data_IF_959066467577
#
_entry.id   IF_959066467577
#
_cell.length_a   1.000
_cell.length_b   1.000
_cell.length_c   1.000
_cell.angle_alpha   90.00
_cell.angle_beta   90.00
_cell.angle_gamma   90.00
#
_symmetry.space_group_name_H-M   'P 1'
#
loop_
_entity.id
_entity.type
_entity.pdbx_description
1 polymer ?
#
# COMPACT_ATOMS: atom_id res chain seq x y z
N UNK A 1 66.55 4.47 15.87
CA UNK A 1 64.88 3.92 15.63
C UNK A 1 64.86 4.71 13.89
N UNK A 2 64.49 3.86 12.84
CA UNK A 2 64.45 4.47 11.80
C UNK A 2 62.83 4.95 11.80
N UNK A 3 62.19 5.93 10.88
CA UNK A 3 61.13 6.59 10.75
C UNK A 3 60.15 5.28 10.09
N UNK A 4 59.11 5.17 10.19
CA UNK A 4 58.22 3.91 9.47
C UNK A 4 57.87 4.77 8.15
N UNK A 5 57.64 4.13 6.99
CA UNK A 5 57.30 4.84 5.83
C UNK A 5 55.98 5.36 6.08
N UNK A 6 56.04 6.52 5.31
CA UNK A 6 54.49 7.77 5.67
C UNK A 6 53.10 7.08 4.59
N UNK A 7 53.79 5.74 3.42
CA UNK A 7 52.67 5.43 2.84
C UNK A 7 52.43 4.22 3.16
N UNK A 8 52.75 3.89 4.63
CA UNK A 8 51.66 2.49 4.82
C UNK A 8 50.74 2.84 5.96
N UNK A 9 50.16 3.92 6.43
CA UNK A 9 49.46 4.63 7.08
C UNK A 9 48.94 5.26 5.93
N UNK A 10 49.06 5.45 4.90
CA UNK A 10 47.93 6.11 3.93
C UNK A 10 47.19 4.90 3.15
N UNK A 11 48.07 3.67 3.47
CA UNK A 11 47.34 2.12 2.63
C UNK A 11 46.52 2.16 3.79
N UNK A 12 46.86 1.62 5.22
CA UNK A 12 46.02 1.15 6.41
C UNK A 12 44.73 2.25 6.41
N UNK A 13 44.89 3.44 6.33
CA UNK A 13 43.49 4.50 6.42
C UNK A 13 42.69 3.81 4.87
N UNK A 14 43.46 3.58 3.74
CA UNK A 14 42.37 3.52 2.40
C UNK A 14 42.12 1.88 2.63
N UNK A 15 42.35 1.28 3.14
CA UNK A 15 41.86 -0.06 3.37
C UNK A 15 40.85 -0.39 4.67
N UNK A 16 40.85 0.87 5.47
CA UNK A 16 40.16 0.93 6.68
C UNK A 16 39.08 2.00 5.66
N UNK A 17 39.41 2.69 5.03
CA UNK A 17 37.91 3.03 4.09
C UNK A 17 36.94 2.41 3.29
N UNK A 18 37.65 1.64 2.59
CA UNK A 18 37.16 0.66 2.00
C UNK A 18 36.25 -0.43 2.58
N UNK A 19 36.75 -1.33 3.93
CA UNK A 19 36.25 -2.08 4.96
C UNK A 19 34.82 -1.33 5.33
N UNK A 20 34.75 -0.10 5.86
CA UNK A 20 33.57 0.86 6.52
C UNK A 20 32.65 0.76 5.33
N UNK A 21 33.11 1.27 4.16
CA UNK A 21 32.12 1.37 3.21
C UNK A 21 30.87 0.09 2.68
N UNK A 22 32.26 -1.00 2.62
CA UNK A 22 31.72 -2.31 2.49
C UNK A 22 30.55 -2.93 3.27
N UNK A 23 30.58 -2.34 5.09
CA UNK A 23 30.05 -2.97 5.70
C UNK A 23 28.46 -2.08 6.02
N UNK A 24 29.00 -0.99 5.60
CA UNK A 24 27.48 -0.11 5.45
C UNK A 24 26.16 -0.88 4.61
N UNK A 25 27.58 -0.78 3.50
CA UNK A 25 26.48 -0.95 2.15
C UNK A 25 25.36 -2.29 2.07
N UNK A 26 26.62 -3.39 3.16
CA UNK A 26 26.00 -4.56 3.45
C UNK A 26 24.75 -4.22 4.19
N UNK A 27 24.81 -3.77 5.64
CA UNK A 27 24.16 -3.34 6.49
C UNK A 27 22.58 -2.68 5.74
N UNK A 28 22.29 -1.71 4.91
CA UNK A 28 21.25 -1.14 4.13
C UNK A 28 21.27 -1.97 3.01
N UNK A 29 21.68 -2.65 2.48
CA UNK A 29 21.07 -3.71 1.62
C UNK A 29 20.20 -5.20 2.40
N UNK A 30 20.86 -5.64 3.36
CA UNK A 30 19.91 -6.58 4.75
C UNK A 30 19.00 -5.54 4.80
N UNK A 31 19.02 -3.73 5.39
CA UNK A 31 17.53 -3.54 5.70
C UNK A 31 16.77 -3.43 4.61
N UNK A 32 17.37 -3.37 3.42
CA UNK A 32 16.17 -3.25 2.42
C UNK A 32 15.58 -4.73 2.14
N UNK A 33 16.60 -5.68 2.11
CA UNK A 33 15.70 -7.08 2.25
C UNK A 33 15.17 -7.60 3.26
N UNK A 34 15.05 -6.72 4.12
CA UNK A 34 13.80 -7.01 5.51
C UNK A 34 12.74 -6.38 4.90
N UNK A 35 12.85 -4.79 4.51
CA UNK A 35 11.69 -4.40 4.06
C UNK A 35 10.76 -4.79 2.91
N UNK A 36 11.73 -5.46 1.84
CA UNK A 36 10.87 -6.34 0.78
C UNK A 36 10.04 -7.71 1.04
N UNK A 37 10.85 -8.23 2.29
CA UNK A 37 10.02 -9.12 2.70
C UNK A 37 8.94 -8.95 3.67
N UNK A 38 8.59 -7.54 4.96
CA UNK A 38 7.57 -7.50 5.25
C UNK A 38 6.70 -6.90 4.35
N UNK A 39 6.91 -6.36 2.99
CA UNK A 39 5.82 -5.94 1.79
C UNK A 39 5.43 -7.16 1.34
N UNK A 40 6.26 -7.92 0.80
CA UNK A 40 6.26 -9.11 0.80
C UNK A 40 4.85 -10.20 1.76
N UNK A 41 5.22 -9.90 2.67
CA UNK A 41 3.94 -11.00 3.89
C UNK A 41 2.33 -9.80 3.24
N UNK A 42 2.69 -8.67 3.60
CA UNK A 42 1.21 -7.88 3.97
C UNK A 42 0.46 -8.37 2.44
N UNK A 43 1.52 -8.10 1.62
CA UNK A 43 0.50 -8.30 0.15
C UNK A 43 -0.35 -9.82 0.38
N UNK A 44 0.63 -10.92 0.74
CA UNK A 44 -0.03 -12.09 0.60
C UNK A 44 -1.38 -12.15 1.88
N UNK A 45 -1.24 -10.77 2.82
CA UNK A 45 -2.38 -10.70 3.60
C UNK A 45 -2.89 -9.66 3.03
N UNK A 46 -2.90 -8.92 2.14
CA UNK A 46 -4.87 -8.29 1.59
C UNK A 46 -4.80 -9.34 -0.09
N UNK A 47 -4.09 -9.69 -0.40
CA UNK A 47 -4.78 -10.82 -1.40
C UNK A 47 -5.86 -11.72 -1.03
N UNK A 48 -6.12 -12.06 0.45
CA UNK A 48 -7.04 -12.44 1.13
C UNK A 48 -8.21 -11.87 0.51
N UNK A 49 -8.09 -10.36 0.09
CA UNK A 49 -9.43 -9.53 0.02
C UNK A 49 -10.04 -10.37 -1.48
N UNK A 50 -9.60 -11.09 -1.80
CA UNK A 50 -9.92 -11.81 -3.21
C UNK A 50 -11.43 -12.66 -2.97
N UNK A 51 -11.70 -13.13 -1.45
CA UNK A 51 -12.69 -13.50 -0.84
C UNK A 51 -13.93 -12.44 -1.25
N UNK A 52 -13.68 -10.96 -1.12
CA UNK A 52 -15.12 -10.25 -1.01
C UNK A 52 -15.27 -10.15 -3.16
N UNK A 53 -14.74 -10.90 -3.88
CA UNK A 53 -14.60 -10.89 -5.14
C UNK A 53 -16.46 -11.91 -4.87
N UNK A 54 -16.57 -13.19 -4.45
CA UNK A 54 -17.29 -13.86 -4.01
C UNK A 54 -18.90 -13.53 -3.92
N UNK A 55 -18.87 -12.33 -3.26
CA UNK A 55 -20.16 -11.86 -2.65
C UNK A 55 -21.00 -10.65 -3.75
N UNK A 56 -21.94 -11.13 -4.12
CA UNK A 56 -22.92 -10.27 -5.27
C UNK A 56 -22.92 -8.94 -4.69
N UNK A 57 -23.34 -8.51 -3.66
CA UNK A 57 -23.48 -7.40 -2.80
C UNK A 57 -22.92 -7.19 -1.77
N UNK A 58 -21.66 -6.03 -0.97
CA UNK A 58 -21.78 -5.92 0.15
C UNK A 58 -22.80 -5.31 1.39
N UNK A 59 -22.83 -5.96 2.44
CA UNK A 59 -23.85 -5.57 3.09
C UNK A 59 -23.60 -4.47 3.91
N UNK A 60 -22.64 -3.93 4.18
CA UNK A 60 -22.07 -3.18 4.93
C UNK A 60 -20.60 -2.40 5.15
N UNK A 61 -19.93 -1.23 5.19
CA UNK A 61 -18.98 -1.01 4.49
C UNK A 61 -18.54 0.13 5.51
N UNK A 62 -17.20 0.35 6.30
CA UNK A 62 -16.87 1.25 7.47
C UNK A 62 -17.40 2.36 6.85
N UNK A 63 -17.23 3.38 7.86
CA UNK A 63 -17.56 4.81 7.23
C UNK A 63 -16.32 5.15 6.50
N UNK A 64 -16.82 6.45 5.58
CA UNK A 64 -16.16 7.18 4.45
C UNK A 64 -15.28 5.93 3.79
N UNK A 65 -16.10 5.11 3.49
CA UNK A 65 -15.24 3.88 2.59
C UNK A 65 -15.92 3.37 1.39
N UNK A 66 -15.59 3.12 0.19
CA UNK A 66 -16.29 3.12 -1.00
C UNK A 66 -15.02 1.34 -1.40
N UNK A 67 -16.17 0.39 -2.32
CA UNK A 67 -15.86 -0.44 -3.27
C UNK A 67 -16.33 -0.47 -4.38
N UNK A 68 -15.47 -0.31 -5.21
CA UNK A 68 -15.52 -0.72 -6.81
C UNK A 68 -14.87 -2.42 -7.19
N UNK A 69 -15.93 -2.72 -7.78
CA UNK A 69 -15.73 -4.22 -8.18
C UNK A 69 -14.84 -3.64 -9.52
N UNK A 70 -13.69 -4.49 -10.49
CA UNK A 70 -12.93 -4.76 -11.57
C UNK A 70 -13.89 -6.21 -12.17
N UNK A 71 -14.88 -5.69 -13.45
CA UNK A 71 -15.62 -6.74 -13.66
C UNK A 71 -17.04 -6.63 -13.27
N UNK A 72 -17.76 -7.63 -13.80
CA UNK A 72 -19.23 -7.60 -13.14
C UNK A 72 -19.41 -9.86 -12.55
N UNK A 73 -20.00 -8.94 -11.16
CA UNK A 73 -20.27 -10.64 -10.88
C UNK A 73 -20.87 -11.67 -11.96
N UNK A 74 -20.43 -13.00 -11.56
CA UNK A 74 -19.49 -13.30 -10.99
C UNK A 74 -18.06 -13.63 -11.13
N UNK A 75 -17.64 -12.96 -12.71
CA UNK A 75 -16.65 -12.76 -13.36
C UNK A 75 -15.62 -11.45 -13.07
N UNK A 76 -15.48 -11.18 -11.64
CA UNK A 76 -14.76 -9.72 -11.65
C UNK A 76 -13.27 -10.49 -10.92
N UNK A 77 -12.39 -9.40 -11.63
CA UNK A 77 -10.87 -10.03 -11.51
C UNK A 77 -10.29 -9.30 -10.66
N UNK A 78 -11.01 -7.73 -9.85
CA UNK A 78 -10.60 -7.01 -8.96
C UNK A 78 -11.67 -6.15 -8.07
N UNK A 79 -10.76 -5.41 -7.19
CA UNK A 79 -11.52 -4.61 -6.43
C UNK A 79 -10.39 -3.53 -6.45
N UNK A 80 -11.40 -2.11 -6.14
CA UNK A 80 -10.86 -0.73 -5.59
C UNK A 80 -11.51 -0.34 -4.11
N UNK A 81 -10.95 -0.60 -3.13
CA UNK A 81 -11.11 0.24 -1.84
C UNK A 81 -10.72 1.67 -2.00
N UNK A 82 -11.74 2.75 -1.64
CA UNK A 82 -11.10 3.98 -1.30
C UNK A 82 -11.94 4.45 -0.38
N UNK A 83 -10.68 5.46 0.67
CA UNK A 83 -11.18 5.75 2.16
C UNK A 83 -10.87 7.80 1.81
N UNK A 84 -11.81 7.99 2.59
CA UNK A 84 -11.90 9.66 1.96
C UNK A 84 -11.70 10.07 4.03
N UNK A 85 -11.00 11.19 3.39
CA UNK A 85 -11.49 12.38 4.22
C UNK A 85 -11.06 13.71 4.00
N UNK A 86 -12.13 13.84 5.44
CA UNK A 86 -12.90 15.32 4.33
C UNK A 86 -12.78 16.25 5.41
N UNK A 87 -12.04 17.70 5.69
CA UNK A 87 -11.63 18.23 6.24
C UNK A 87 -12.97 19.53 6.12
N UNK A 88 -13.87 19.77 6.47
CA UNK A 88 -14.68 21.19 6.74
C UNK A 88 -14.48 22.40 6.91
N UNK A 89 -14.24 23.53 6.19
CA UNK A 89 -14.16 24.68 6.74
C UNK A 89 -15.04 25.32 8.14
N UNK A 90 -13.84 25.44 8.70
CA UNK A 90 -14.18 26.21 9.82
C UNK A 90 -15.13 27.45 10.24
N UNK A 91 -15.28 28.03 8.73
CA UNK A 91 -15.75 29.42 9.00
C UNK A 91 -17.26 28.47 8.63
N UNK A 92 -17.26 27.78 7.57
CA UNK A 92 -18.73 27.33 6.63
C UNK A 92 -18.58 25.76 6.59
N UNK A 93 -19.40 25.41 7.24
CA UNK A 93 -19.51 23.61 7.65
C UNK A 93 -19.88 23.00 6.63
N UNK A 94 -20.72 23.74 5.40
CA UNK A 94 -21.44 23.83 4.28
C UNK A 94 -19.90 23.46 2.50
N UNK A 95 -19.25 24.20 3.38
CA UNK A 95 -17.64 24.19 2.05
C UNK A 95 -16.97 23.11 2.99
N UNK A 96 -16.30 22.38 2.04
CA UNK A 96 -15.48 21.40 1.99
C UNK A 96 -14.01 22.23 1.85
N UNK A 97 -12.94 22.79 2.95
CA UNK A 97 -11.58 23.08 2.90
C UNK A 97 -10.75 21.93 2.21
N UNK A 98 -10.67 21.20 2.42
CA UNK A 98 -9.75 19.98 2.15
C UNK A 98 -10.07 18.44 2.02
N UNK A 99 -9.74 17.61 1.13
CA UNK A 99 -10.19 16.68 1.11
C UNK A 99 -8.85 15.80 0.85
N UNK A 100 -8.94 14.34 1.10
CA UNK A 100 -7.95 13.53 1.21
C UNK A 100 -8.46 12.33 0.41
N UNK A 101 -8.35 11.51 -0.35
CA UNK A 101 -8.49 9.90 -0.93
C UNK A 101 -7.21 9.19 -1.02
N UNK A 102 -7.75 8.46 -0.10
CA UNK A 102 -6.61 7.23 -0.11
C UNK A 102 -7.18 5.87 -0.88
N UNK A 103 -6.75 5.07 -2.05
CA UNK A 103 -7.43 3.88 -2.31
C UNK A 103 -6.32 2.77 -2.86
N UNK A 104 -6.53 2.12 -2.73
CA UNK A 104 -5.75 0.96 -3.27
C UNK A 104 -6.26 -0.43 -4.38
N UNK A 105 -6.22 -0.77 -5.12
CA UNK A 105 -6.50 -1.67 -5.97
C UNK A 105 -5.83 -2.61 -5.97
N UNK A 106 -6.33 -3.87 -6.03
CA UNK A 106 -5.91 -5.19 -6.56
C UNK A 106 -6.77 -6.27 -7.40
N UNK A 107 -5.85 -6.17 -8.26
CA UNK A 107 -6.22 -7.61 -9.46
C UNK A 107 -5.46 -8.85 -9.70
N UNK A 108 -6.87 -9.53 -9.64
CA UNK A 108 -6.17 -10.54 -9.73
C UNK A 108 -5.90 -11.56 -11.36
N UNK A 109 -5.12 -12.31 -11.17
CA UNK A 109 -5.69 -13.49 -12.09
C UNK A 109 -5.34 -14.64 -11.47
N UNK A 110 -6.89 -15.15 -11.63
CA UNK A 110 -7.38 -16.14 -11.20
C UNK A 110 -7.42 -15.98 -9.63
N UNK A 111 -6.50 -16.91 -9.17
CA UNK A 111 -6.16 -17.14 -7.51
C UNK A 111 -4.91 -15.87 -7.13
N UNK A 112 -4.04 -16.13 -8.07
CA UNK A 112 -2.83 -15.06 -7.30
C UNK A 112 -3.09 -13.53 -8.13
N UNK A 113 -2.45 -12.72 -6.89
CA UNK A 113 -2.63 -11.60 -6.67
C UNK A 113 -1.63 -10.90 -8.11
N UNK A 114 -1.76 -10.05 -8.78
CA UNK A 114 -1.01 -10.01 -9.91
C UNK A 114 -0.82 -8.78 -10.29
N UNK A 115 -1.19 -7.95 -9.44
CA UNK A 115 -1.32 -6.18 -9.53
C UNK A 115 -1.41 -5.23 -8.51
N UNK A 116 -1.19 -4.56 -7.46
CA UNK A 116 -1.27 -3.69 -7.16
C UNK A 116 -1.15 -2.05 -7.51
N UNK A 117 -2.18 -1.39 -7.33
CA UNK A 117 -2.34 0.15 -7.44
C UNK A 117 -2.32 0.76 -6.33
N UNK A 118 -1.51 1.81 -5.65
CA UNK A 118 -1.88 2.31 -5.01
C UNK A 118 -1.97 4.12 -5.52
N UNK A 119 -3.41 4.31 -4.79
CA UNK A 119 -3.28 6.19 -5.78
C UNK A 119 -3.87 6.83 -4.08
N UNK A 120 -3.12 8.20 -4.00
CA UNK A 120 -3.41 9.00 -3.04
C UNK A 120 -3.51 10.42 -3.93
N UNK A 121 -4.77 11.07 -3.51
CA UNK A 121 -5.13 12.27 -4.13
C UNK A 121 -5.93 13.33 -2.85
N UNK A 122 -4.82 14.00 -3.29
CA UNK A 122 -5.14 15.55 -1.98
C UNK A 122 -6.05 16.65 -2.82
N UNK A 123 -6.63 17.12 -2.29
CA UNK A 123 -7.54 18.49 -2.73
C UNK A 123 -7.62 19.61 -2.13
N UNK A 124 -7.26 20.50 -2.41
CA UNK A 124 -7.12 22.27 -1.45
C UNK A 124 -8.24 22.93 -2.17
N UNK A 125 -8.86 23.17 -1.71
CA UNK A 125 -10.06 24.15 -2.55
C UNK A 125 -9.96 25.57 -2.69
N UNK A 126 -9.11 26.12 -1.32
CA UNK A 126 -8.36 27.37 -1.56
C UNK A 126 -7.93 27.58 -2.42
N UNK A 127 -7.38 26.92 -2.79
CA UNK A 127 -6.11 27.23 -3.52
C UNK A 127 -6.05 26.88 -4.71
N UNK A 128 -6.84 25.66 -5.65
CA UNK A 128 -7.80 25.18 -6.15
C UNK A 128 -6.41 24.28 -6.84
N UNK A 129 -6.08 23.70 -5.62
CA UNK A 129 -4.72 22.63 -5.79
C UNK A 129 -5.52 21.24 -5.62
N UNK A 130 -4.98 20.55 -7.01
CA UNK A 130 -5.21 19.19 -6.98
C UNK A 130 -4.03 18.27 -7.46
N UNK A 131 -3.27 17.00 -5.97
CA UNK A 131 -2.37 16.52 -6.53
C UNK A 131 -2.79 15.02 -6.06
N UNK A 132 -2.00 13.84 -7.48
CA UNK A 132 -2.58 12.94 -7.54
C UNK A 132 -1.19 11.99 -7.22
N UNK A 133 -0.94 11.08 -6.52
CA UNK A 133 0.83 10.50 -6.59
C UNK A 133 -0.24 8.93 -6.67
N UNK A 134 0.29 8.24 -7.68
CA UNK A 134 -0.17 6.64 -7.98
C UNK A 134 1.60 5.85 -7.82
N UNK A 135 1.01 4.88 -7.20
CA UNK A 135 2.57 3.61 -6.73
C UNK A 135 1.43 2.25 -7.48
N UNK A 136 2.57 1.97 -8.47
CA UNK A 136 1.92 0.64 -9.21
C UNK A 136 3.01 -0.20 -9.13
N UNK A 137 2.72 -1.59 -8.97
CA UNK A 137 3.17 -3.16 -8.41
C UNK A 137 2.67 -3.96 -9.34
N UNK A 138 3.49 -4.57 -10.16
CA UNK A 138 2.98 -5.15 -11.38
C UNK A 138 3.51 -6.68 -11.15
N UNK A 139 4.27 -6.86 -10.32
CA UNK A 139 4.67 -8.02 -9.71
C UNK A 139 4.65 -8.44 -8.03
N UNK A 140 3.61 -8.10 -7.54
CA UNK A 140 3.32 -8.03 -6.16
C UNK A 140 4.33 -9.39 -5.50
N UNK A 141 3.94 -10.38 -6.04
CA UNK A 141 3.87 -11.27 -5.10
C UNK A 141 5.48 -12.43 -5.58
N UNK A 142 6.24 -11.68 -6.91
CA UNK A 142 7.52 -11.70 -6.97
C UNK A 142 8.61 -11.07 -6.28
N UNK A 143 9.48 -12.32 -5.79
CA UNK A 143 10.33 -11.16 -4.30
C UNK A 143 11.27 -11.09 -5.36
N UNK A 144 12.19 -11.56 -6.55
CA UNK A 144 13.06 -11.21 -7.43
C UNK A 144 12.55 -10.01 -8.10
N UNK A 145 11.73 -9.51 -8.55
CA UNK A 145 11.26 -8.37 -9.29
C UNK A 145 10.92 -7.09 -8.45
N UNK A 146 11.92 -5.68 -8.80
CA UNK A 146 11.29 -4.77 -8.21
C UNK A 146 11.25 -3.68 -9.26
N UNK A 147 9.69 -3.85 -10.03
CA UNK A 147 9.20 -3.21 -10.62
C UNK A 147 8.59 -2.21 -10.18
N UNK A 148 8.19 -1.57 -8.83
CA UNK A 148 7.42 -0.63 -8.43
C UNK A 148 7.58 0.95 -9.45
N UNK A 149 6.43 1.42 -9.94
CA UNK A 149 6.76 2.83 -10.55
C UNK A 149 5.93 4.02 -9.87
N UNK A 150 6.45 4.44 -9.51
CA UNK A 150 5.97 5.94 -8.51
C UNK A 150 5.24 7.52 -9.67
N UNK A 151 4.34 7.52 -10.04
CA UNK A 151 3.42 8.43 -10.71
C UNK A 151 3.21 9.68 -9.83
N UNK A 152 3.27 10.60 -9.81
CA UNK A 152 3.26 11.99 -9.53
C UNK A 152 2.40 13.20 -10.73
N UNK A 153 1.39 13.63 -9.87
CA UNK A 153 0.66 14.59 -11.26
C UNK A 153 0.27 15.54 -9.79
N UNK A 154 0.65 16.82 -10.41
CA UNK A 154 -0.01 18.50 -9.56
C UNK A 154 0.06 19.29 -10.47
N UNK A 155 -0.04 20.70 -10.18
CA UNK A 155 0.13 21.89 -10.61
C UNK A 155 1.13 21.99 -11.74
N UNK A 156 2.44 21.85 -11.29
CA UNK A 156 3.58 21.63 -11.59
C UNK A 156 4.31 20.57 -12.76
N UNK A 157 2.96 19.94 -13.12
CA UNK A 157 2.57 19.14 -14.31
C UNK A 157 3.22 17.10 -13.93
N UNK A 158 3.58 16.45 -14.38
CA UNK A 158 3.38 15.12 -14.15
C UNK A 158 4.66 14.41 -14.30
N UNK A 159 5.15 13.76 -13.39
CA UNK A 159 6.78 12.67 -13.37
C UNK A 159 6.05 11.16 -13.22
N UNK A 160 6.95 10.63 -14.01
CA UNK A 160 7.12 9.32 -13.38
C UNK A 160 8.96 8.73 -12.87
N UNK A 161 8.97 7.52 -12.57
CA UNK A 161 10.12 7.18 -12.17
C UNK A 161 10.43 5.62 -11.33
N UNK A 162 11.05 4.81 -11.39
CA UNK A 162 11.10 3.61 -11.12
C UNK A 162 11.47 4.35 -9.89
N UNK A 163 10.92 2.82 -8.34
CA UNK A 163 11.17 3.03 -7.13
C UNK A 163 13.12 2.67 -6.80
N UNK A 164 13.31 1.82 -7.78
CA UNK A 164 14.85 1.49 -8.34
C UNK A 164 15.87 2.94 -8.41
N UNK A 165 15.46 3.97 -9.17
CA UNK A 165 15.46 4.98 -9.37
C UNK A 165 16.12 6.09 -8.05
N UNK A 166 15.43 5.74 -6.66
CA UNK A 166 15.59 6.08 -5.39
C UNK A 166 17.13 5.91 -5.14
N UNK A 167 17.41 6.82 -4.48
CA UNK A 167 19.11 6.59 -4.25
C UNK A 167 18.76 6.01 -2.83
N UNK A 168 19.74 4.95 -2.71
CA UNK A 168 19.75 3.77 -0.95
C UNK A 168 21.66 3.75 -0.93
N UNK A 169 21.69 4.53 -0.32
CA UNK A 169 23.58 4.40 0.00
C UNK A 169 23.67 4.39 1.37
N UNK A 170 24.78 4.75 1.78
CA UNK A 170 25.20 5.48 3.43
C UNK A 170 24.97 6.61 3.77
N UNK A 171 24.88 7.49 2.96
CA UNK A 171 24.45 8.81 2.86
C UNK A 171 23.27 8.99 2.89
N UNK A 172 22.50 8.18 1.86
CA UNK A 172 21.03 9.11 2.07
C UNK A 172 19.83 7.24 1.51
N UNK A 173 19.67 6.99 2.21
CA UNK A 173 18.57 6.07 2.45
C UNK A 173 17.06 6.07 1.63
N UNK A 174 16.89 7.03 0.65
CA UNK A 174 15.40 7.26 -0.14
C UNK A 174 14.42 6.02 -0.15
N UNK A 175 15.13 4.76 -0.83
CA UNK A 175 14.43 3.71 -1.04
C UNK A 175 13.99 2.70 0.13
N UNK A 176 14.76 2.92 1.36
CA UNK A 176 14.31 2.29 2.39
C UNK A 176 13.48 3.28 3.08
N UNK A 177 13.63 4.76 3.69
CA UNK A 177 12.64 5.31 4.01
C UNK A 177 11.65 5.58 3.26
N UNK A 178 11.24 5.16 1.55
CA UNK A 178 10.01 5.18 1.34
C UNK A 178 9.31 3.99 1.54
N UNK A 179 9.99 3.04 1.80
CA UNK A 179 9.67 1.19 1.88
C UNK A 179 8.73 1.88 3.63
N UNK A 180 9.93 2.13 4.51
CA UNK A 180 9.26 2.12 5.51
C UNK A 180 8.69 2.91 6.41
N UNK A 181 8.79 4.30 5.81
CA UNK A 181 7.76 5.00 6.15
C UNK A 181 6.67 5.36 5.76
N UNK A 182 6.79 5.34 4.68
CA UNK A 182 5.46 5.95 3.68
C UNK A 182 4.60 3.60 3.21
N UNK A 183 5.29 3.57 2.38
CA UNK A 183 4.48 2.21 2.06
C UNK A 183 3.94 0.90 2.56
N UNK A 184 5.44 0.71 3.66
CA UNK A 184 4.32 -0.54 4.40
C UNK A 184 3.04 -0.25 5.82
N UNK A 185 3.39 1.38 5.76
CA UNK A 185 2.47 2.14 6.59
C UNK A 185 0.99 2.18 5.66
N UNK A 186 0.71 2.08 4.44
CA UNK A 186 0.15 2.39 4.03
C UNK A 186 -0.62 1.15 3.59
N UNK A 187 -0.22 0.03 3.58
CA UNK A 187 -0.30 -1.50 3.41
C UNK A 187 -0.91 -1.45 4.76
N UNK A 188 -0.31 -1.49 6.01
CA UNK A 188 -1.61 -1.88 6.83
C UNK A 188 -2.44 -1.47 7.26
N UNK A 189 -2.64 0.18 6.79
CA UNK A 189 -3.83 0.78 7.05
C UNK A 189 -5.00 0.52 5.87
N UNK A 190 -4.58 -0.75 4.87
CA UNK A 190 -5.38 -1.19 4.51
C UNK A 190 -5.73 -2.52 4.87
N UNK A 191 -5.05 -3.31 4.78
CA UNK A 191 -4.44 -4.11 5.25
C UNK A 191 -6.16 -4.61 6.51
N UNK A 192 -5.90 -3.80 7.63
CA UNK A 192 -7.01 -2.97 8.43
C UNK A 192 -8.23 -3.05 7.99
N UNK A 193 -8.32 -2.06 7.25
CA UNK A 193 -9.77 -1.70 6.43
C UNK A 193 -9.75 -3.30 6.09
N UNK A 194 -9.41 -4.18 5.18
CA UNK A 194 -9.83 -5.09 4.51
C UNK A 194 -10.36 -6.17 5.10
N UNK A 195 -9.67 -6.48 6.67
CA UNK A 195 -9.99 -7.44 7.44
C UNK A 195 -11.65 -6.88 8.17
N UNK A 196 -11.63 -5.25 8.59
CA UNK A 196 -12.76 -4.92 8.97
C UNK A 196 -14.05 -5.27 7.77
N UNK A 197 -14.18 -5.34 6.62
CA UNK A 197 -14.70 -5.29 5.63
C UNK A 197 -15.22 -6.70 5.77
N UNK A 198 -14.20 -6.98 5.83
CA UNK A 198 -14.40 -9.07 5.34
C UNK A 198 -15.51 -9.39 6.54
N UNK A 199 -15.17 -8.98 8.66
CA UNK A 199 -15.83 -9.63 9.20
C UNK A 199 -17.33 -8.73 9.66
N UNK A 200 -17.20 -7.47 8.51
CA UNK A 200 -18.76 -6.90 8.97
C UNK A 200 -19.90 -7.89 7.30
N UNK A 201 -19.12 -8.57 6.88
CA UNK A 201 -19.59 -9.08 5.76
C UNK A 201 -19.98 -10.47 6.49
N UNK A 202 -18.86 -11.40 7.19
CA UNK A 202 -19.28 -12.77 7.73
C UNK A 202 -20.24 -12.57 8.65
N UNK A 203 -20.60 -11.43 9.08
CA UNK A 203 -21.85 -10.83 10.37
C UNK A 203 -23.06 -10.93 9.85
N UNK A 204 -23.30 -10.62 8.98
CA UNK A 204 -24.49 -9.75 8.04
C UNK A 204 -24.81 -10.83 7.33
N UNK A 205 -23.93 -11.82 7.13
CA UNK A 205 -24.24 -13.23 6.58
C UNK A 205 -25.02 -14.31 7.80
N UNK A 206 -23.99 -14.20 8.58
CA UNK A 206 -24.84 -14.92 9.91
C UNK A 206 -26.51 -14.52 10.71
N UNK A 207 -26.28 -13.11 10.29
CA UNK A 207 -27.86 -12.58 10.84
C UNK A 207 -28.64 -12.52 9.52
N UNK A 208 -28.78 -12.76 8.54
CA UNK A 208 -29.62 -12.87 7.24
C UNK A 208 -29.86 -14.41 6.88
N UNK A 209 -28.52 -15.50 7.42
CA UNK A 209 -29.08 -16.81 7.47
C UNK A 209 -29.87 -17.13 9.37
N UNK A 210 -29.78 -16.87 10.15
CA UNK A 210 -30.23 -17.15 11.17
C UNK A 210 -32.17 -16.26 11.62
N UNK A 211 -32.54 -14.93 10.58
CA UNK A 211 -33.48 -14.28 10.21
C UNK A 211 -34.24 -15.43 9.26
N UNK A 212 -33.59 -15.81 8.42
CA UNK A 212 -34.08 -16.99 7.31
C UNK A 212 -34.55 -18.18 8.39
N UNK A 213 -33.93 -18.87 8.58
CA UNK A 213 -33.79 -20.13 9.43
C UNK A 213 -35.16 -19.78 10.45
N UNK A 214 -35.17 -18.92 11.28
CA UNK A 214 -36.07 -18.56 12.08
C UNK A 214 -37.44 -18.59 11.21
N UNK A 215 -37.84 -17.72 9.93
CA UNK A 215 -38.96 -17.34 9.17
C UNK A 215 -39.16 -18.81 8.59
N UNK A 216 -37.97 -19.52 8.50
CA UNK A 216 -38.30 -21.59 7.82
C UNK A 216 -39.27 -21.89 9.24
N UNK A 217 -38.99 -21.89 10.04
CA UNK A 217 -38.77 -22.68 11.63
C UNK A 217 -40.33 -22.08 12.04
N UNK A 218 -40.82 -20.52 11.46
CA UNK A 218 -42.05 -20.27 12.02
C UNK A 218 -42.84 -20.42 10.74
N UNK A 219 -42.80 -20.85 9.41
CA UNK A 219 -43.71 -21.14 8.30
C UNK A 219 -43.75 -23.17 8.65
N UNK A 220 -43.34 -23.77 8.89
CA UNK A 220 -43.12 -24.66 8.54
C UNK A 220 -43.70 -25.46 10.27
N UNK A 221 -44.64 -24.75 10.59
CA UNK A 221 -46.00 -24.77 11.98
C UNK A 221 -46.16 -26.35 12.23
N UNK A 222 -45.27 -26.58 13.19
CA UNK A 222 -45.96 -27.33 13.96
C UNK A 222 -45.92 -27.11 15.01
#
# INVERSE_FOLDING_TARGET
MEPLPKYRHLALLSLFLLSVNLFAEVDITEKENRLNKEILSLYRDIAKARDLLSYEQLSSLPANTTIQFIGTYPNRTGLRIRKFKVDPDPQNKNRIKHSEEKSILLEFNGSVLSKVEIQITTEDTEIEQKTRTKIIDTTPLDDSVNDMVIQFSGIDGSDSFPLSSLRNDSVKQERNDFKKDFYIKFLLDFHSQLTSITSLQKTSGNRNQKKMFKQLNQSLGY
#
